data_IF_400389216847
#
_entry.id   IF_400389216847
#
_cell.length_a   1.000
_cell.length_b   1.000
_cell.length_c   1.000
_cell.angle_alpha   90.00
_cell.angle_beta   90.00
_cell.angle_gamma   90.00
#
_symmetry.space_group_name_H-M   'P 1'
#
loop_
_entity.id
_entity.type
_entity.pdbx_description
1 polymer ?
#
# COMPACT_ATOMS: atom_id res chain seq x y z
N UNK A 1 -23.37 -38.67 -0.34
CA UNK A 1 -22.06 -38.03 0.12
C UNK A 1 -21.52 -37.29 -1.20
N UNK A 2 -21.29 -35.56 -0.71
CA UNK A 2 -20.68 -34.50 -1.29
C UNK A 2 -19.43 -34.93 -0.83
N UNK A 3 -18.65 -34.86 -2.41
CA UNK A 3 -16.89 -35.32 -2.40
C UNK A 3 -16.98 -33.26 -1.75
N UNK A 4 -15.80 -33.24 -0.74
CA UNK A 4 -15.45 -31.79 -0.30
C UNK A 4 -13.87 -32.05 -1.34
N UNK A 5 -14.17 -31.23 -2.39
CA UNK A 5 -13.21 -31.06 -2.93
C UNK A 5 -11.99 -30.35 -2.60
N UNK A 6 -11.17 -30.95 -2.28
CA UNK A 6 -10.06 -29.92 -1.39
C UNK A 6 -9.18 -29.23 -2.41
N UNK A 7 -9.91 -27.58 -1.91
CA UNK A 7 -9.46 -26.95 -2.52
C UNK A 7 -8.04 -26.85 -1.96
N UNK A 8 -7.08 -26.89 -3.10
CA UNK A 8 -5.73 -25.86 -2.82
C UNK A 8 -6.39 -24.87 -2.62
N UNK A 9 -5.78 -24.11 -1.40
CA UNK A 9 -5.29 -22.86 -1.15
C UNK A 9 -4.50 -21.91 -2.89
N UNK A 10 -5.36 -21.59 -3.96
CA UNK A 10 -4.36 -20.74 -4.79
C UNK A 10 -3.62 -19.48 -4.42
N UNK A 11 -2.26 -19.58 -4.61
CA UNK A 11 -1.63 -18.39 -4.58
C UNK A 11 -1.59 -17.49 -5.69
N UNK A 12 -0.99 -15.65 -5.42
CA UNK A 12 -0.84 -15.45 -6.46
C UNK A 12 0.13 -14.47 -6.07
N UNK A 13 1.04 -14.05 -7.17
CA UNK A 13 1.78 -13.30 -7.03
C UNK A 13 1.83 -12.27 -8.12
N UNK A 14 1.43 -10.70 -7.58
CA UNK A 14 1.11 -9.28 -8.64
C UNK A 14 2.26 -8.66 -8.62
N UNK A 15 3.12 -8.45 -9.76
CA UNK A 15 3.78 -7.44 -9.67
C UNK A 15 2.84 -5.61 -10.28
N UNK A 16 2.70 -5.25 -9.17
CA UNK A 16 1.77 -3.74 -9.02
C UNK A 16 2.81 -2.89 -9.02
N UNK A 17 4.16 -2.82 -9.92
CA UNK A 17 5.08 -1.25 -9.56
C UNK A 17 5.02 -0.05 -10.15
N UNK A 18 3.77 -0.69 -11.25
CA UNK A 18 2.92 0.27 -11.87
C UNK A 18 2.28 1.28 -11.21
N UNK A 19 1.43 1.19 -10.01
CA UNK A 19 1.29 1.93 -9.08
C UNK A 19 1.98 3.10 -8.98
N UNK A 20 1.95 4.28 -8.49
CA UNK A 20 2.41 5.65 -7.87
C UNK A 20 2.47 5.42 -6.56
N UNK A 21 3.92 5.31 -6.07
CA UNK A 21 3.86 4.93 -4.23
C UNK A 21 4.99 6.70 -4.35
N UNK A 22 4.11 7.14 -3.00
CA UNK A 22 4.17 8.37 -2.71
C UNK A 22 4.68 8.42 -0.77
N UNK A 23 6.26 8.91 -0.76
CA UNK A 23 6.11 9.62 0.74
C UNK A 23 6.08 10.64 0.84
N UNK A 24 4.81 10.89 2.36
CA UNK A 24 4.22 12.12 2.43
C UNK A 24 4.79 12.71 3.85
N UNK A 25 5.24 13.31 4.08
CA UNK A 25 5.85 13.99 5.12
C UNK A 25 5.60 15.54 5.71
N UNK A 26 5.41 15.91 6.99
CA UNK A 26 5.13 16.92 7.16
C UNK A 26 3.72 17.05 8.33
N UNK A 27 4.02 17.95 9.04
CA UNK A 27 2.97 17.66 10.02
C UNK A 27 1.28 17.80 9.73
N UNK A 28 1.15 18.98 8.53
CA UNK A 28 -0.36 18.92 8.18
C UNK A 28 -0.61 18.04 6.80
N UNK A 29 -0.07 16.78 6.59
CA UNK A 29 0.14 16.44 5.47
C UNK A 29 -1.32 15.14 5.75
N UNK A 30 -1.94 14.44 7.44
CA UNK A 30 -2.53 13.92 7.17
C UNK A 30 -4.27 14.79 7.24
N UNK A 31 -3.92 15.69 7.61
CA UNK A 31 -4.99 16.99 7.87
C UNK A 31 -5.57 17.01 6.37
N UNK A 32 -4.44 17.92 5.84
CA UNK A 32 -4.98 18.18 4.21
C UNK A 32 -5.29 17.16 3.52
N UNK A 33 -4.91 15.85 3.57
CA UNK A 33 -5.48 14.93 2.86
C UNK A 33 -7.12 14.61 3.63
N UNK A 34 -7.29 14.56 4.70
CA UNK A 34 -8.50 14.58 5.36
C UNK A 34 -9.17 15.27 4.79
N UNK A 35 -8.92 16.45 4.76
CA UNK A 35 -9.78 17.93 4.09
C UNK A 35 -10.36 17.11 2.34
N UNK A 36 -9.50 16.83 2.18
CA UNK A 36 -9.81 16.07 0.10
C UNK A 36 -9.98 14.95 0.20
N UNK A 37 -10.43 14.10 1.07
CA UNK A 37 -11.20 13.19 1.16
C UNK A 37 -12.13 12.25 1.91
N UNK A 38 -12.74 11.25 1.37
CA UNK A 38 -14.20 10.55 2.15
C UNK A 38 -14.56 10.03 2.99
N UNK A 39 -13.02 9.69 3.44
CA UNK A 39 -13.00 9.01 5.06
C UNK A 39 -11.93 9.70 6.01
N UNK A 40 -12.07 9.77 6.62
CA UNK A 40 -11.40 10.30 8.32
C UNK A 40 -9.89 9.35 8.22
N UNK A 41 -8.96 10.30 7.99
CA UNK A 41 -7.68 9.80 7.66
C UNK A 41 -6.48 10.58 8.47
N UNK A 42 -6.87 11.60 9.47
CA UNK A 42 -6.15 12.20 10.45
C UNK A 42 -5.55 12.12 11.77
N UNK A 43 -6.25 10.56 12.11
CA UNK A 43 -6.05 9.86 12.91
C UNK A 43 -5.62 8.65 12.95
N UNK A 44 -5.26 7.97 11.68
CA UNK A 44 -4.57 7.15 11.69
C UNK A 44 -3.44 7.02 12.65
N UNK A 45 -3.39 5.81 13.45
CA UNK A 45 -2.26 5.33 13.83
C UNK A 45 -1.00 4.61 13.39
N UNK A 46 0.35 4.94 13.69
CA UNK A 46 1.44 4.28 13.44
C UNK A 46 1.26 2.73 12.97
N UNK A 47 1.63 2.43 12.13
CA UNK A 47 1.67 1.01 11.10
C UNK A 47 0.28 0.92 10.92
N UNK A 48 -0.76 1.87 10.80
CA UNK A 48 -2.06 1.44 10.15
C UNK A 48 -2.16 2.57 8.81
N UNK A 49 -3.15 1.86 8.26
CA UNK A 49 -3.65 2.49 7.23
C UNK A 49 -5.26 2.46 6.93
N UNK A 50 -5.38 2.95 5.55
CA UNK A 50 -6.94 2.82 5.22
C UNK A 50 -7.08 3.16 3.53
N UNK A 51 -7.99 2.57 3.44
CA UNK A 51 -7.96 3.38 1.77
C UNK A 51 -9.19 4.69 2.16
N UNK A 52 -9.19 5.67 1.14
CA UNK A 52 -9.87 6.93 0.52
C UNK A 52 -10.38 7.52 -0.92
N UNK A 53 -11.39 7.88 -0.89
CA UNK A 53 -11.91 8.47 -2.49
C UNK A 53 -11.57 10.18 -2.29
N UNK A 54 -10.56 10.33 -3.22
CA UNK A 54 -10.43 11.85 -3.59
C UNK A 54 -10.67 12.38 -4.34
N UNK A 55 -11.93 13.33 -4.15
CA UNK A 55 -12.95 14.05 -5.22
C UNK A 55 -12.48 15.40 -5.43
N UNK A 56 -12.65 15.76 -6.66
CA UNK A 56 -12.99 17.44 -6.83
C UNK A 56 -14.06 17.76 -6.38
N UNK A 57 -14.04 19.47 -6.52
CA UNK A 57 -15.30 20.42 -6.05
C UNK A 57 -16.58 20.08 -6.36
N UNK A 58 -16.72 19.28 -7.71
CA UNK A 58 -18.15 18.59 -8.04
C UNK A 58 -18.25 17.12 -7.51
N UNK A 59 -17.65 16.64 -6.63
CA UNK A 59 -17.92 15.30 -5.47
C UNK A 59 -17.70 14.30 -6.85
N UNK A 60 -16.88 14.39 -8.06
CA UNK A 60 -16.13 13.55 -9.03
C UNK A 60 -15.10 13.07 -8.22
N UNK A 61 -14.46 11.52 -8.32
CA UNK A 61 -13.83 10.71 -7.99
C UNK A 61 -12.72 11.41 -8.96
N UNK A 62 -11.44 11.20 -8.54
CA UNK A 62 -10.33 11.97 -8.73
C UNK A 62 -9.17 10.55 -8.95
N UNK A 63 -9.34 9.96 -7.07
CA UNK A 63 -8.57 8.71 -7.37
C UNK A 63 -9.44 7.85 -6.39
N UNK A 64 -8.61 6.43 -6.03
CA UNK A 64 -8.70 6.16 -4.94
C UNK A 64 -7.28 6.13 -4.38
N UNK A 65 -7.65 6.27 -3.12
CA UNK A 65 -5.96 6.20 -2.75
C UNK A 65 -5.56 5.02 -1.10
N UNK A 66 -4.85 4.14 -1.31
CA UNK A 66 -4.41 3.55 0.12
C UNK A 66 -3.04 4.53 0.95
N UNK A 67 -3.38 5.10 2.37
CA UNK A 67 -2.29 5.10 2.97
C UNK A 67 -2.01 4.27 3.98
N UNK A 68 -0.77 4.71 4.32
CA UNK A 68 -0.25 3.66 5.61
C UNK A 68 0.94 4.70 6.32
N UNK A 69 0.16 5.15 7.63
CA UNK A 69 1.17 5.46 8.91
C UNK A 69 2.25 4.95 9.33
N UNK A 70 3.41 5.40 9.07
CA UNK A 70 4.76 4.90 9.67
C UNK A 70 5.68 5.83 10.71
N UNK A 71 4.82 6.92 11.59
CA UNK A 71 5.41 7.50 12.35
C UNK A 71 5.72 8.99 11.69
N UNK A 72 7.27 9.09 11.54
CA UNK A 72 7.49 10.27 10.46
C UNK A 72 6.96 10.81 9.42
N UNK A 73 5.69 9.58 8.37
CA UNK A 73 6.04 9.65 7.22
C UNK A 73 4.92 8.77 7.39
N UNK A 74 4.00 9.08 5.79
CA UNK A 74 2.89 8.39 5.35
C UNK A 74 3.38 7.81 4.17
N UNK A 75 2.99 6.69 3.58
CA UNK A 75 3.09 6.22 2.17
C UNK A 75 1.77 6.40 1.89
N UNK A 76 1.58 6.83 0.62
CA UNK A 76 0.75 6.77 -0.25
C UNK A 76 0.73 6.14 -1.29
N UNK A 77 -0.48 5.54 -1.84
CA UNK A 77 -0.73 4.63 -3.14
C UNK A 77 -1.84 5.07 -4.04
N UNK A 78 -1.21 5.31 -5.31
CA UNK A 78 -2.43 6.05 -6.41
C UNK A 78 -2.68 5.26 -7.61
N UNK A 79 -3.61 5.18 -8.20
CA UNK A 79 -3.70 4.35 -9.24
C UNK A 79 -2.79 4.89 -10.88
N UNK A 80 -2.66 3.98 -11.29
CA UNK A 80 -1.19 3.64 -12.42
C UNK A 80 -1.46 5.19 -13.44
N UNK A 81 -2.68 5.60 -13.72
CA UNK A 81 -2.58 6.62 -14.53
C UNK A 81 -3.24 8.32 -13.94
N UNK A 82 -3.63 8.02 -12.51
CA UNK A 82 -4.39 9.16 -12.03
C UNK A 82 -3.20 9.92 -10.74
N UNK A 83 -1.63 9.32 -10.90
CA UNK A 83 -0.89 9.91 -9.88
C UNK A 83 -0.94 11.33 -10.43
N UNK A 84 -0.83 12.15 -11.67
CA UNK A 84 0.15 13.30 -11.66
C UNK A 84 -1.37 14.22 -11.43
N UNK A 85 -2.83 13.56 -11.50
CA UNK A 85 -3.74 14.37 -10.90
C UNK A 85 -3.89 14.34 -9.95
N UNK A 86 -3.78 13.39 -9.10
CA UNK A 86 -3.46 13.31 -7.26
C UNK A 86 -2.86 14.16 -6.94
N UNK A 87 -1.69 14.64 -7.79
CA UNK A 87 -0.62 15.47 -6.64
C UNK A 87 -1.00 16.92 -7.18
N UNK A 88 -1.11 17.10 -8.23
CA UNK A 88 -1.70 18.43 -8.74
C UNK A 88 -3.07 18.81 -7.42
N UNK A 89 -3.73 18.24 -7.19
CA UNK A 89 -5.15 18.21 -7.10
C UNK A 89 -4.59 18.40 -4.96
N UNK A 90 -3.53 17.83 -4.75
CA UNK A 90 -3.30 17.86 -3.52
C UNK A 90 -2.31 19.27 -3.53
N UNK A 91 -1.50 19.69 -4.30
CA UNK A 91 -0.90 21.21 -4.63
C UNK A 91 -1.64 22.19 -4.58
N UNK A 92 -2.78 22.05 -5.15
CA UNK A 92 -3.72 23.02 -5.39
C UNK A 92 -4.02 23.56 -4.14
N UNK A 93 -4.24 22.53 -3.01
CA UNK A 93 -4.83 22.98 -1.84
C UNK A 93 -3.89 22.64 -0.81
N UNK A 94 -2.61 23.29 -0.78
CA UNK A 94 -1.42 23.32 -0.16
C UNK A 94 -0.98 25.13 -0.62
N UNK A 95 -0.83 25.94 0.66
CA UNK A 95 -1.16 27.13 0.78
C UNK A 95 0.29 27.50 1.65
N UNK A 96 0.17 26.73 3.23
CA UNK A 96 0.89 27.16 4.19
C UNK A 96 1.05 25.87 4.95
N UNK A 97 0.72 24.93 4.46
CA UNK A 97 0.84 23.47 5.01
C UNK A 97 2.11 23.59 5.03
N UNK A 98 2.58 22.41 6.03
CA UNK A 98 4.00 21.66 5.78
C UNK A 98 3.57 20.15 5.34
N UNK A 99 3.70 20.48 4.12
CA UNK A 99 3.30 19.11 3.61
C UNK A 99 4.62 18.75 2.52
N UNK A 100 5.68 18.16 2.20
CA UNK A 100 6.05 17.52 1.13
C UNK A 100 5.75 15.74 0.59
N UNK A 101 5.85 15.58 -0.55
CA UNK A 101 5.73 14.77 -1.39
C UNK A 101 6.66 14.23 -2.45
N UNK A 102 7.01 12.76 -1.93
CA UNK A 102 8.19 12.54 -3.33
C UNK A 102 7.60 10.53 -3.91
N UNK A 103 8.06 11.40 -5.14
CA UNK A 103 7.54 9.94 -5.55
C UNK A 103 8.70 9.19 -5.38
N UNK A 104 9.00 7.95 -5.09
CA UNK A 104 9.79 6.96 -4.45
C UNK A 104 9.30 5.73 -5.61
N UNK A 105 8.89 5.53 -6.57
CA UNK A 105 8.92 4.70 -7.38
C UNK A 105 10.19 4.17 -8.01
N UNK A 106 11.70 5.11 -8.15
CA UNK A 106 12.66 4.84 -8.17
C UNK A 106 13.35 3.89 -7.36
N UNK A 107 12.63 3.88 -6.11
CA UNK A 107 13.58 3.06 -4.78
C UNK A 107 12.48 2.08 -4.51
N UNK A 108 11.07 2.27 -5.03
CA UNK A 108 10.65 0.53 -4.60
C UNK A 108 9.99 0.05 -5.45
N UNK A 109 9.20 -0.90 -5.69
CA UNK A 109 8.28 -1.63 -6.16
C UNK A 109 7.27 -2.32 -5.19
N UNK A 110 6.12 -2.20 -5.77
CA UNK A 110 4.74 -2.76 -5.04
C UNK A 110 4.73 -4.27 -5.92
N UNK A 111 4.94 -5.52 -4.56
CA UNK A 111 4.25 -6.73 -5.11
C UNK A 111 3.18 -7.41 -3.90
N UNK A 112 1.86 -7.56 -4.98
CA UNK A 112 0.64 -8.21 -4.63
C UNK A 112 0.80 -9.74 -4.25
N UNK A 113 0.38 -10.16 -3.48
CA UNK A 113 0.35 -11.60 -3.00
C UNK A 113 -1.16 -11.72 -2.38
N UNK A 114 -1.42 -12.59 -2.72
CA UNK A 114 -3.33 -13.62 -2.80
C UNK A 114 -3.35 -14.52 -2.85
N UNK A 115 -3.89 -15.16 -1.14
CA UNK A 115 -4.16 -16.30 -0.72
C UNK A 115 -4.05 -16.57 0.50
N UNK A 116 -4.65 -16.90 1.79
CA UNK A 116 -4.32 -17.45 2.91
C UNK A 116 -3.11 -17.91 3.25
N UNK A 117 -2.26 -18.66 2.23
CA UNK A 117 -1.26 -19.17 3.31
C UNK A 117 0.47 -18.73 3.03
N UNK A 118 0.44 -17.44 2.30
CA UNK A 118 1.34 -16.73 1.96
C UNK A 118 2.32 -16.03 3.41
N UNK A 119 1.73 -15.90 4.62
CA UNK A 119 2.41 -15.68 5.88
C UNK A 119 3.28 -17.00 6.30
N UNK A 120 2.70 -18.25 6.12
CA UNK A 120 3.17 -19.68 6.39
C UNK A 120 4.38 -19.65 6.25
N UNK A 121 5.21 -19.06 4.52
CA UNK A 121 6.32 -18.99 3.82
C UNK A 121 7.15 -18.13 4.49
N UNK A 122 6.69 -17.07 4.62
CA UNK A 122 7.23 -16.03 5.30
C UNK A 122 8.40 -16.42 6.81
N UNK A 123 9.18 -16.10 7.05
CA UNK A 123 10.41 -16.50 7.77
C UNK A 123 9.46 -16.35 9.51
N UNK A 124 9.34 -14.81 9.21
CA UNK A 124 8.51 -14.55 10.56
C UNK A 124 7.23 -14.16 10.74
N UNK A 125 6.72 -14.93 9.65
CA UNK A 125 5.32 -15.36 10.05
C UNK A 125 4.05 -14.05 10.26
N UNK A 126 4.37 -12.70 9.74
CA UNK A 126 3.46 -11.96 10.16
C UNK A 126 2.14 -11.89 10.15
N UNK A 127 1.37 -11.10 11.48
CA UNK A 127 0.49 -11.47 11.96
C UNK A 127 -0.02 -10.24 12.11
N UNK A 128 -0.74 -10.18 10.71
CA UNK A 128 -0.85 -8.51 10.32
C UNK A 128 -2.71 -8.67 10.10
N UNK A 129 -3.27 -7.66 10.68
CA UNK A 129 -5.12 -7.27 11.03
C UNK A 129 -5.01 -6.44 9.71
N UNK A 130 -6.44 -6.00 8.62
CA UNK A 130 -6.37 -5.49 7.62
C UNK A 130 -6.08 -3.91 7.98
N UNK A 131 -5.58 -3.39 6.80
CA UNK A 131 -4.95 -1.98 7.34
C UNK A 131 -4.16 -1.73 8.07
N UNK A 132 -3.11 -2.80 8.69
CA UNK A 132 -1.76 -2.99 9.00
C UNK A 132 -0.78 -3.01 8.08
N UNK A 133 0.33 -2.58 8.96
CA UNK A 133 1.49 -2.99 8.14
C UNK A 133 2.90 -3.01 9.28
N UNK A 134 4.12 -3.88 8.54
CA UNK A 134 5.05 -4.47 9.42
C UNK A 134 6.29 -4.42 8.49
N UNK A 135 7.51 -4.05 9.26
CA UNK A 135 8.49 -4.49 8.37
C UNK A 135 8.78 -6.00 8.98
N UNK A 136 9.11 -6.37 7.39
CA UNK A 136 9.89 -7.70 7.40
C UNK A 136 11.35 -8.01 6.73
N UNK A 137 11.86 -8.96 6.85
CA UNK A 137 13.03 -9.60 6.14
C UNK A 137 13.00 -10.69 5.09
N UNK A 138 12.83 -10.24 3.99
CA UNK A 138 12.68 -11.31 3.03
C UNK A 138 14.23 -11.24 2.33
N UNK A 139 15.12 -12.49 2.18
CA UNK A 139 16.69 -12.90 1.53
C UNK A 139 17.27 -11.53 2.02
N UNK A 140 17.27 -11.20 2.95
CA UNK A 140 18.14 -10.03 3.69
C UNK A 140 17.73 -8.72 3.28
N UNK A 141 16.80 -8.44 2.79
CA UNK A 141 16.22 -7.53 1.63
C UNK A 141 14.95 -7.08 3.35
N UNK A 142 15.31 -6.13 3.72
CA UNK A 142 14.30 -4.99 4.46
C UNK A 142 13.26 -4.76 3.59
N UNK A 143 11.65 -5.31 3.71
CA UNK A 143 11.04 -4.98 3.06
C UNK A 143 9.42 -4.22 3.88
N UNK A 144 8.45 -3.91 3.78
CA UNK A 144 7.32 -4.11 4.87
C UNK A 144 5.94 -4.49 4.06
N UNK A 145 5.75 -5.18 4.69
CA UNK A 145 4.52 -6.30 4.38
C UNK A 145 3.04 -5.26 4.85
N UNK A 146 2.05 -4.83 4.33
CA UNK A 146 0.88 -4.48 4.41
C UNK A 146 -0.75 -5.24 4.34
N UNK A 147 -1.55 -5.06 4.95
CA UNK A 147 -2.71 -6.28 4.50
C UNK A 147 -3.40 -5.20 4.17
N UNK A 148 -3.93 -5.33 2.59
CA UNK A 148 -4.81 -4.67 1.96
C UNK A 148 -6.27 -4.99 1.94
N UNK A 149 -6.12 -6.93 1.37
CA UNK A 149 -7.15 -7.28 1.15
C UNK A 149 -8.02 -7.02 -0.18
N UNK A 150 -7.18 -6.80 -1.62
CA UNK A 150 -7.27 -5.87 -2.29
C UNK A 150 -8.52 -6.38 -3.54
N UNK A 151 -8.77 -7.36 -3.60
CA UNK A 151 -9.49 -8.77 -3.98
C UNK A 151 -10.71 -9.03 -3.41
N UNK A 152 -10.38 -8.55 -2.27
CA UNK A 152 -11.99 -9.21 -1.31
C UNK A 152 -11.52 -10.51 -0.31
N UNK A 153 -10.57 -10.95 -0.62
CA UNK A 153 -9.84 -12.40 -0.29
C UNK A 153 -8.79 -11.65 0.55
N UNK A 154 -8.23 -12.59 1.19
CA UNK A 154 -6.64 -12.26 2.32
C UNK A 154 -5.64 -12.16 1.15
N UNK A 155 -4.97 -10.80 1.16
CA UNK A 155 -3.76 -10.12 0.29
C UNK A 155 -3.21 -9.41 1.39
N UNK A 156 -1.69 -9.49 0.53
CA UNK A 156 -0.79 -8.71 1.36
C UNK A 156 0.20 -7.87 0.02
N UNK A 157 0.27 -6.84 0.18
CA UNK A 157 1.15 -5.61 -0.39
C UNK A 157 2.51 -5.74 -0.02
N UNK A 158 3.26 -5.99 -0.28
CA UNK A 158 5.28 -5.80 -0.48
C UNK A 158 5.05 -4.71 -1.12
N UNK A 159 6.04 -3.94 -0.17
CA UNK A 159 6.49 -2.55 -0.84
C UNK A 159 8.11 -3.41 -0.39
N UNK A 160 9.07 -3.52 -1.70
CA UNK A 160 10.04 -4.18 -1.78
C UNK A 160 11.41 -2.59 -2.65
N UNK A 161 12.65 -3.28 -1.90
CA UNK A 161 13.69 -2.51 -2.97
C UNK A 161 13.76 -2.48 -4.35
N UNK A 162 13.62 -1.41 -5.82
CA UNK A 162 13.66 -1.85 -6.45
C UNK A 162 14.75 -3.00 -7.31
N UNK A 163 15.35 -2.76 -6.75
CA UNK A 163 16.63 -3.57 -6.96
C UNK A 163 17.27 -5.03 -6.87
N UNK A 164 15.53 -5.14 -5.86
CA UNK A 164 15.70 -6.68 -5.36
C UNK A 164 14.14 -7.18 -5.65
N UNK A 165 13.44 -6.88 -6.26
CA UNK A 165 12.44 -7.25 -6.51
C UNK A 165 12.39 -8.68 -7.39
N UNK A 166 13.38 -8.33 -8.68
CA UNK A 166 13.24 -10.22 -9.42
C UNK A 166 13.46 -11.27 -7.94
N UNK A 167 14.62 -10.92 -7.40
CA UNK A 167 14.90 -12.09 -6.55
C UNK A 167 14.32 -11.86 -5.03
N UNK A 168 13.62 -11.33 -4.87
CA UNK A 168 11.99 -12.09 -3.89
C UNK A 168 10.90 -12.23 -4.70
N UNK A 169 10.40 -11.81 -5.83
CA UNK A 169 9.88 -12.79 -6.16
C UNK A 169 9.98 -14.08 -6.76
N UNK A 170 11.25 -14.27 -7.15
CA UNK A 170 11.48 -15.73 -6.96
C UNK A 170 12.06 -16.61 -6.11
N UNK A 171 12.32 -15.99 -4.72
CA UNK A 171 12.05 -16.47 -3.45
C UNK A 171 10.77 -17.55 -3.28
N UNK A 172 9.93 -15.60 -3.25
CA UNK A 172 8.26 -16.43 -3.26
C UNK A 172 7.60 -17.47 -3.93
N UNK A 173 7.69 -17.65 -4.89
CA UNK A 173 7.25 -18.72 -6.15
C UNK A 173 8.05 -19.94 -6.19
N UNK A 174 9.29 -20.23 -5.18
CA UNK A 174 9.45 -21.17 -5.15
C UNK A 174 8.65 -22.36 -3.57
N UNK A 175 7.94 -21.64 -3.29
CA UNK A 175 6.85 -21.72 -1.99
C UNK A 175 5.53 -22.30 -2.87
#
# INVERSE_FOLDING_TARGET
MVNKLSTKSQQYIFDRSYLGIYELTGKDSLDLLNRLSSNKVDDLNINHGDSTILTNNKGRVIDVITLFQLGSKTLMFTSKNNSQEVIDWIDTYTFIEDISLVNINSEFNLITLIGDNWTEHLIQKPTIDKFTCESLEIDGSSCLIMRTDPTGHIGYDLLVPANKKEDIINSLSKV
#
